data_IF_085214663242
#
_entry.id   IF_085214663242
#
_cell.length_a   1.000
_cell.length_b   1.000
_cell.length_c   1.000
_cell.angle_alpha   90.00
_cell.angle_beta   90.00
_cell.angle_gamma   90.00
#
_symmetry.space_group_name_H-M   'P 1'
#
loop_
_entity.id
_entity.type
_entity.pdbx_description
1 polymer ?
#
# COMPACT_ATOMS: atom_id res chain seq x y z
N UNK A 1 3.16 -23.44 1.21
CA UNK A 1 4.07 -22.52 0.96
C UNK A 1 5.27 -22.05 1.82
N UNK A 2 6.38 -22.62 1.87
CA UNK A 2 7.40 -22.23 2.67
C UNK A 2 7.71 -20.64 2.76
N UNK A 3 7.52 -20.00 4.10
CA UNK A 3 8.07 -18.82 4.10
C UNK A 3 9.17 -18.53 3.96
N UNK A 4 9.36 -17.90 3.18
CA UNK A 4 10.78 -17.12 2.41
C UNK A 4 11.28 -16.16 3.35
N UNK A 5 12.13 -16.43 3.98
CA UNK A 5 12.81 -15.12 4.45
C UNK A 5 14.35 -14.64 4.03
N UNK A 6 13.90 -13.81 3.26
CA UNK A 6 15.15 -13.14 2.51
C UNK A 6 15.97 -12.21 3.17
N UNK A 7 15.80 -12.19 4.29
CA UNK A 7 16.61 -11.83 4.94
C UNK A 7 18.11 -12.41 5.40
N UNK A 8 17.56 -13.87 5.66
CA UNK A 8 18.55 -14.86 5.47
C UNK A 8 18.90 -15.93 4.11
N UNK A 9 18.33 -15.73 3.55
CA UNK A 9 18.21 -16.55 1.69
C UNK A 9 19.46 -15.56 0.84
N UNK A 10 19.36 -14.34 1.15
CA UNK A 10 20.03 -12.94 0.43
C UNK A 10 19.99 -11.88 0.90
N UNK A 11 21.13 -11.49 1.93
CA UNK A 11 21.24 -10.77 2.94
C UNK A 11 21.84 -9.14 2.00
N UNK A 12 22.20 -9.36 0.97
CA UNK A 12 22.86 -8.09 -0.07
C UNK A 12 21.73 -7.74 -0.48
N UNK A 13 20.77 -8.47 -0.95
CA UNK A 13 19.68 -8.08 -1.41
C UNK A 13 18.51 -7.29 -0.63
N UNK A 14 18.09 -8.13 0.21
CA UNK A 14 17.50 -7.60 1.63
C UNK A 14 17.93 -5.95 2.02
N UNK A 15 19.42 -6.06 2.26
CA UNK A 15 20.13 -4.12 2.54
C UNK A 15 19.54 -3.43 1.59
N UNK A 16 19.58 -3.82 0.21
CA UNK A 16 19.67 -2.36 -1.01
C UNK A 16 18.16 -2.15 -0.78
N UNK A 17 17.50 -3.27 -0.16
CA UNK A 17 15.49 -2.85 -0.94
C UNK A 17 15.68 -2.30 0.13
N UNK A 18 15.70 -2.69 1.62
CA UNK A 18 15.71 -2.07 2.88
C UNK A 18 16.16 -0.23 2.64
N UNK A 19 17.39 0.21 2.05
CA UNK A 19 17.78 1.07 1.90
C UNK A 19 16.83 1.89 0.55
N UNK A 20 16.28 1.31 -0.27
CA UNK A 20 15.39 1.65 -1.62
C UNK A 20 13.64 2.26 -0.74
N UNK A 21 13.60 1.42 0.06
CA UNK A 21 12.29 1.11 0.84
C UNK A 21 12.19 2.71 1.70
N UNK A 22 13.10 3.09 2.11
CA UNK A 22 13.79 4.31 3.05
C UNK A 22 13.60 5.31 2.32
N UNK A 23 14.22 5.69 1.50
CA UNK A 23 14.53 6.38 1.09
C UNK A 23 13.00 6.78 0.30
N UNK A 24 11.86 5.88 -0.22
CA UNK A 24 10.51 6.13 -0.73
C UNK A 24 9.74 6.43 0.28
N UNK A 25 9.75 5.78 1.45
CA UNK A 25 9.45 6.40 2.58
C UNK A 25 9.65 7.89 3.15
N UNK A 26 10.93 8.43 3.05
CA UNK A 26 10.99 9.53 3.33
C UNK A 26 10.15 10.91 2.43
N UNK A 27 10.97 10.01 0.53
CA UNK A 27 10.19 10.81 -0.08
C UNK A 27 8.28 11.23 -0.06
N UNK A 28 7.55 10.56 0.34
CA UNK A 28 6.58 10.02 0.51
C UNK A 28 5.69 10.63 1.53
N UNK A 29 6.87 10.70 3.02
CA UNK A 29 5.91 10.99 4.30
C UNK A 29 5.50 12.00 4.30
N UNK A 30 5.74 12.86 3.96
CA UNK A 30 5.00 14.25 4.20
C UNK A 30 4.18 14.68 3.39
N UNK A 31 3.63 13.96 1.75
CA UNK A 31 2.87 14.06 0.78
C UNK A 31 1.54 13.47 1.54
N UNK A 32 0.11 14.29 0.98
CA UNK A 32 -0.91 14.05 1.73
C UNK A 32 -1.08 12.18 0.62
N UNK A 33 -1.94 12.02 1.89
CA UNK A 33 -2.49 10.37 2.02
C UNK A 33 -4.09 10.41 1.72
N UNK A 34 -4.54 9.48 1.53
CA UNK A 34 -6.04 9.06 1.35
C UNK A 34 -6.17 7.79 2.03
N UNK A 35 -6.96 6.92 2.62
CA UNK A 35 -7.30 5.86 3.32
C UNK A 35 -8.49 5.21 2.50
N UNK A 36 -8.38 4.06 2.05
CA UNK A 36 -9.47 3.71 1.36
C UNK A 36 -10.10 2.49 2.15
N UNK A 37 -10.98 2.95 2.80
CA UNK A 37 -11.86 1.84 4.09
C UNK A 37 -13.20 1.32 3.30
N UNK A 38 -13.00 -0.23 3.98
CA UNK A 38 -14.55 -0.79 3.53
C UNK A 38 -15.88 -0.14 4.01
N UNK A 39 -16.59 -0.19 2.76
CA UNK A 39 -17.85 0.69 2.46
C UNK A 39 -18.48 -0.78 3.70
N UNK A 40 -18.51 -1.60 4.11
CA UNK A 40 -19.46 -2.07 5.11
C UNK A 40 -19.28 -2.74 6.73
N UNK A 41 -17.74 -1.77 6.93
CA UNK A 41 -17.01 -2.42 8.15
C UNK A 41 -16.62 -1.32 8.39
N UNK A 42 -16.14 -0.12 7.72
CA UNK A 42 -14.98 0.70 8.41
C UNK A 42 -13.68 0.55 7.97
N UNK A 43 -13.23 -0.61 8.25
CA UNK A 43 -11.64 -1.17 8.19
C UNK A 43 -11.18 -0.81 7.10
N UNK A 44 -10.10 -0.25 7.52
CA UNK A 44 -8.91 0.42 6.59
C UNK A 44 -8.12 -0.74 5.83
N UNK A 45 -8.51 -0.77 4.53
CA UNK A 45 -7.97 -1.88 3.08
C UNK A 45 -6.60 -0.88 3.34
N UNK A 46 -6.20 -0.14 2.79
CA UNK A 46 -4.81 0.81 1.97
C UNK A 46 -4.86 2.52 2.70
N UNK A 47 -3.87 2.48 2.27
CA UNK A 47 -3.09 4.02 2.35
C UNK A 47 -2.96 3.97 1.38
N UNK A 48 -3.68 5.13 -0.16
CA UNK A 48 -3.00 5.76 -0.89
C UNK A 48 -2.19 6.88 -0.83
N UNK A 49 -0.50 6.95 -1.32
CA UNK A 49 0.15 8.16 -1.22
C UNK A 49 -0.44 9.24 -2.56
N UNK A 50 0.02 10.56 -2.33
CA UNK A 50 -0.75 11.33 -3.68
C UNK A 50 -0.12 11.07 -4.93
N UNK A 51 -1.42 11.01 -6.12
CA UNK A 51 -0.61 10.09 -7.20
C UNK A 51 -2.14 10.03 -8.33
N UNK A 52 -2.15 9.11 -8.80
CA UNK A 52 -3.13 8.78 -10.26
C UNK A 52 -3.10 7.50 -9.89
N UNK A 53 -4.49 7.03 -9.22
CA UNK A 53 -5.35 5.53 -9.09
C UNK A 53 -5.79 5.08 -9.46
N UNK A 54 -5.55 3.81 -10.32
CA UNK A 54 -6.84 3.02 -11.17
C UNK A 54 -7.64 2.78 -9.99
N UNK A 55 -9.03 2.01 -10.47
CA UNK A 55 -9.90 1.17 -9.66
C UNK A 55 -9.44 -0.18 -9.46
N UNK A 56 -9.66 -0.54 -8.57
CA UNK A 56 -9.23 -2.09 -7.49
C UNK A 56 -10.31 -2.58 -7.19
N UNK A 57 -10.33 -3.68 -7.05
CA UNK A 57 -11.11 -4.93 -6.05
C UNK A 57 -10.59 -5.02 -5.40
N UNK A 58 -10.89 -4.92 -3.66
CA UNK A 58 -9.96 -5.47 -2.82
C UNK A 58 -10.98 -6.25 -2.02
N UNK A 59 -10.42 -7.68 -1.67
CA UNK A 59 -10.99 -8.41 -0.38
C UNK A 59 -10.63 -7.66 0.80
N UNK A 60 -11.78 -7.49 1.68
CA UNK A 60 -11.68 -6.74 3.14
C UNK A 60 -11.20 -8.12 3.96
N UNK A 61 -10.09 -7.86 4.87
CA UNK A 61 -9.55 -8.85 5.57
C UNK A 61 -10.15 -8.72 7.29
N UNK A 62 -10.99 -7.62 7.26
CA UNK A 62 -11.90 -8.03 8.38
C UNK A 62 -12.92 -9.26 8.33
N UNK A 63 -13.82 -8.01 7.00
CA UNK A 63 -15.16 -8.81 7.50
C UNK A 63 -15.34 -9.64 5.91
N UNK A 64 -13.84 -9.96 5.25
CA UNK A 64 -13.96 -11.26 4.20
C UNK A 64 -14.70 -10.40 2.53
N UNK A 65 -15.79 -9.43 2.46
CA UNK A 65 -16.26 -8.61 1.28
C UNK A 65 -15.32 -8.40 0.18
N UNK A 66 -15.94 -8.05 -0.41
CA UNK A 66 -15.50 -7.86 -2.09
C UNK A 66 -15.92 -6.48 -2.52
N UNK A 67 -14.91 -5.43 -2.18
CA UNK A 67 -15.20 -4.19 -1.99
C UNK A 67 -14.31 -3.43 -3.78
N UNK A 68 -15.03 -2.59 -4.30
CA UNK A 68 -14.97 -2.18 -5.42
C UNK A 68 -14.15 -1.12 -4.90
N UNK A 69 -12.79 -0.16 -5.48
CA UNK A 69 -12.67 1.11 -4.80
C UNK A 69 -12.58 1.79 -6.47
N UNK A 70 -12.77 3.01 -6.69
CA UNK A 70 -13.09 3.94 -7.85
C UNK A 70 -11.67 4.19 -8.03
N UNK A 71 -11.24 4.92 -9.40
CA UNK A 71 -10.12 5.27 -9.88
C UNK A 71 -10.12 6.57 -8.99
N UNK A 72 -8.72 6.91 -8.44
CA UNK A 72 -8.72 7.91 -7.65
C UNK A 72 -7.21 9.04 -8.22
N UNK A 73 -7.35 10.76 -8.52
CA UNK A 73 -6.47 11.26 -9.09
C UNK A 73 -6.73 12.32 -7.84
N UNK A 74 -5.05 12.91 -7.37
CA UNK A 74 -5.08 14.10 -6.02
C UNK A 74 -5.10 14.94 -7.23
N UNK A 75 -5.74 15.81 -7.28
CA UNK A 75 -5.81 17.31 -7.65
C UNK A 75 -4.24 17.99 -7.41
N UNK A 76 -3.65 17.91 -8.68
CA UNK A 76 -2.05 19.04 -8.76
C UNK A 76 -2.66 20.48 -8.70
N UNK A 77 -2.26 21.62 -7.68
CA UNK A 77 -2.26 22.85 -7.40
C UNK A 77 -1.24 23.02 -7.76
#
# INVERSE_FOLDING_TARGET
MAKINIRNSDPARYARVAAEQEALRSAYSSQMRVARLCPYCDHKIEILCRGTHGGSYNRCPNCGEQVFFPPISFRMR
#
